data_IF_272924223275
#
_entry.id   IF_272924223275
#
_cell.length_a   1.000
_cell.length_b   1.000
_cell.length_c   1.000
_cell.angle_alpha   90.00
_cell.angle_beta   90.00
_cell.angle_gamma   90.00
#
_symmetry.space_group_name_H-M   'P 1'
#
loop_
_entity.id
_entity.type
_entity.pdbx_description
1 polymer ?
#
# COMPACT_ATOMS: atom_id res chain seq x y z
N UNK A 1 -66.00 -16.78 -17.86
CA UNK A 1 -65.71 -15.20 -16.85
C UNK A 1 -64.36 -15.76 -16.16
N UNK A 2 -64.50 -17.01 -15.67
CA UNK A 2 -63.77 -17.31 -14.73
C UNK A 2 -62.20 -16.94 -15.37
N UNK A 3 -62.05 -17.80 -16.29
CA UNK A 3 -60.53 -17.84 -17.25
C UNK A 3 -60.12 -17.02 -17.85
N UNK A 4 -60.72 -15.69 -17.71
CA UNK A 4 -60.07 -14.50 -18.04
C UNK A 4 -59.65 -13.37 -16.95
N UNK A 5 -60.74 -13.97 -15.74
CA UNK A 5 -60.00 -13.24 -14.69
C UNK A 5 -59.06 -13.66 -14.14
N UNK A 6 -58.56 -15.27 -14.07
CA UNK A 6 -57.02 -15.99 -13.68
C UNK A 6 -55.48 -15.63 -14.76
N UNK A 7 -56.06 -15.31 -15.60
CA UNK A 7 -55.00 -14.36 -16.58
C UNK A 7 -54.62 -13.71 -16.75
N UNK A 8 -55.66 -12.27 -15.82
CA UNK A 8 -55.18 -11.00 -15.50
C UNK A 8 -54.26 -10.74 -14.64
N UNK A 9 -54.31 -11.33 -13.34
CA UNK A 9 -53.04 -11.61 -12.71
C UNK A 9 -51.95 -11.86 -13.08
N UNK A 10 -51.83 -13.31 -13.20
CA UNK A 10 -50.38 -13.58 -13.93
C UNK A 10 -49.74 -13.54 -14.89
N UNK A 11 -50.65 -12.44 -15.83
CA UNK A 11 -49.65 -11.21 -16.53
C UNK A 11 -49.51 -10.12 -15.82
N UNK A 12 -50.04 -9.15 -14.78
CA UNK A 12 -49.15 -8.50 -14.35
C UNK A 12 -48.33 -8.59 -13.34
N UNK A 13 -48.03 -9.99 -12.78
CA UNK A 13 -46.81 -10.44 -11.86
C UNK A 13 -45.63 -10.72 -12.85
N UNK A 14 -45.96 -11.27 -13.96
CA UNK A 14 -45.14 -11.20 -14.78
C UNK A 14 -44.43 -9.94 -15.16
N UNK A 15 -45.17 -9.02 -15.48
CA UNK A 15 -44.52 -7.91 -16.00
C UNK A 15 -43.54 -6.78 -14.70
N UNK A 16 -44.50 -7.52 -12.99
CA UNK A 16 -43.56 -7.24 -12.14
C UNK A 16 -42.13 -7.34 -11.69
N UNK A 17 -42.09 -8.63 -12.45
CA UNK A 17 -40.77 -9.89 -12.19
C UNK A 17 -39.60 -9.24 -13.36
N UNK A 18 -40.43 -8.91 -14.86
CA UNK A 18 -39.44 -8.51 -15.87
C UNK A 18 -38.76 -7.13 -15.16
N UNK A 19 -39.81 -6.57 -14.73
CA UNK A 19 -39.33 -4.57 -14.23
C UNK A 19 -37.80 -5.29 -13.30
N UNK A 20 -38.31 -5.60 -12.55
CA UNK A 20 -37.47 -6.06 -11.28
C UNK A 20 -35.83 -6.63 -11.44
N UNK A 21 -36.14 -7.39 -12.34
CA UNK A 21 -35.16 -8.31 -13.00
C UNK A 21 -34.20 -7.34 -14.02
N UNK A 22 -34.55 -6.25 -14.44
CA UNK A 22 -34.50 -5.57 -15.25
C UNK A 22 -33.09 -4.31 -14.50
N UNK A 23 -33.99 -4.26 -13.40
CA UNK A 23 -33.80 -3.03 -12.42
C UNK A 23 -32.40 -3.81 -11.51
N UNK A 24 -32.69 -4.95 -11.04
CA UNK A 24 -31.09 -5.63 -10.60
C UNK A 24 -29.97 -5.63 -11.59
N UNK A 25 -30.51 -6.45 -12.63
CA UNK A 25 -29.14 -6.29 -13.73
C UNK A 25 -28.66 -5.27 -14.23
N UNK A 26 -29.55 -3.54 -14.19
CA UNK A 26 -28.68 -2.29 -14.18
C UNK A 26 -28.05 -2.12 -13.09
N UNK A 27 -28.27 -2.36 -12.00
CA UNK A 27 -27.15 -2.37 -10.87
C UNK A 27 -26.12 -3.04 -10.67
N UNK A 28 -26.55 -4.10 -11.10
CA UNK A 28 -25.11 -5.73 -11.14
C UNK A 28 -24.08 -4.64 -12.02
N UNK A 29 -24.54 -3.75 -13.58
CA UNK A 29 -23.70 -3.49 -14.54
C UNK A 29 -22.75 -2.87 -13.83
N UNK A 30 -23.52 -1.21 -12.87
CA UNK A 30 -23.19 0.18 -12.73
C UNK A 30 -21.99 -0.88 -11.10
N UNK A 31 -22.29 -1.97 -10.53
CA UNK A 31 -21.42 -2.26 -9.41
C UNK A 31 -20.01 -2.85 -10.63
N UNK A 32 -20.40 -3.61 -11.40
CA UNK A 32 -19.22 -4.25 -11.99
C UNK A 32 -18.13 -3.30 -12.78
N UNK A 33 -18.78 -1.84 -13.48
CA UNK A 33 -18.06 -0.78 -13.68
C UNK A 33 -17.39 -0.46 -12.70
N UNK A 34 -17.65 -0.29 -11.59
CA UNK A 34 -17.12 0.61 -10.25
C UNK A 34 -16.40 0.00 -9.95
N UNK A 35 -16.03 -1.61 -9.94
CA UNK A 35 -15.43 -2.27 -9.28
C UNK A 35 -14.00 -2.63 -10.40
N UNK A 36 -13.95 -2.45 -11.76
CA UNK A 36 -13.14 -2.06 -12.65
C UNK A 36 -12.76 -0.53 -12.39
N UNK A 37 -13.37 0.29 -12.50
CA UNK A 37 -12.26 1.63 -11.94
C UNK A 37 -11.69 1.23 -10.96
N UNK A 38 -12.35 1.01 -9.32
CA UNK A 38 -11.38 0.60 -8.43
C UNK A 38 -10.13 -0.35 -8.46
N UNK A 39 -10.29 -1.26 -9.38
CA UNK A 39 -9.58 -2.15 -9.88
C UNK A 39 -8.21 -1.47 -10.52
N UNK A 40 -8.44 -0.50 -11.44
CA UNK A 40 -7.73 0.38 -12.56
C UNK A 40 -6.44 0.90 -11.38
N UNK A 41 -7.31 1.95 -10.71
CA UNK A 41 -7.21 2.75 -9.46
C UNK A 41 -5.86 1.88 -8.60
N UNK A 42 -6.10 0.92 -8.06
CA UNK A 42 -5.57 0.39 -6.59
C UNK A 42 -4.21 0.02 -7.74
N UNK A 43 -4.38 -0.40 -9.00
CA UNK A 43 -3.14 -0.64 -9.55
C UNK A 43 -2.33 0.48 -9.76
N UNK A 44 -2.90 1.69 -10.20
CA UNK A 44 -2.04 2.50 -10.61
C UNK A 44 -1.58 3.07 -9.17
N UNK A 45 -1.86 3.04 -8.24
CA UNK A 45 -1.54 3.45 -6.67
C UNK A 45 -0.32 2.89 -5.95
N UNK A 46 -0.58 1.25 -6.91
CA UNK A 46 0.29 0.50 -6.00
C UNK A 46 1.63 0.83 -6.59
N UNK A 47 1.69 0.69 -8.24
CA UNK A 47 2.99 1.25 -8.85
C UNK A 47 3.54 2.66 -8.69
N UNK A 48 2.65 3.66 -8.09
CA UNK A 48 3.54 4.66 -7.32
C UNK A 48 3.86 4.48 -6.40
N UNK A 49 3.15 3.95 -5.12
CA UNK A 49 3.91 3.70 -4.12
C UNK A 49 4.79 2.46 -4.33
N UNK A 50 5.48 1.93 -5.05
CA UNK A 50 6.37 1.46 -5.57
C UNK A 50 7.56 2.28 -6.01
N UNK A 51 6.94 3.00 -7.56
CA UNK A 51 8.32 3.66 -7.64
C UNK A 51 8.85 5.00 -6.80
N UNK A 52 7.70 5.42 -5.93
CA UNK A 52 8.41 6.43 -4.88
C UNK A 52 9.13 5.48 -3.64
N UNK A 53 8.75 4.10 -2.86
CA UNK A 53 9.45 3.46 -1.98
C UNK A 53 11.06 3.10 -2.97
N UNK A 54 11.32 2.43 -4.24
CA UNK A 54 12.25 2.46 -5.24
C UNK A 54 13.12 3.90 -4.97
N UNK A 55 12.93 5.20 -5.35
CA UNK A 55 13.31 6.49 -5.46
C UNK A 55 13.61 7.06 -4.38
N UNK A 56 13.07 6.89 -3.10
CA UNK A 56 13.52 6.72 -1.48
C UNK A 56 14.87 5.96 -1.02
N UNK A 57 14.74 4.77 -1.40
CA UNK A 57 15.56 3.57 -1.50
C UNK A 57 16.76 4.12 -1.59
N UNK A 58 16.66 4.75 -2.94
CA UNK A 58 18.50 5.18 -3.03
C UNK A 58 19.07 5.30 -2.61
N UNK A 59 19.30 5.71 -1.40
CA UNK A 59 20.19 6.86 -0.66
C UNK A 59 20.05 6.03 0.84
N UNK A 60 19.26 5.14 1.08
CA UNK A 60 19.21 4.06 2.64
C UNK A 60 20.11 3.26 2.57
N UNK A 61 21.07 2.86 3.21
CA UNK A 61 22.15 2.18 3.23
C UNK A 61 21.67 1.09 4.83
N UNK A 62 22.08 -0.26 4.53
CA UNK A 62 21.55 -0.82 5.83
C UNK A 62 22.67 -1.36 6.43
N UNK A 63 22.49 -1.13 7.78
CA UNK A 63 24.05 -1.58 8.56
C UNK A 63 23.61 -2.73 9.25
N UNK A 64 24.25 -3.70 9.62
CA UNK A 64 24.11 -5.29 10.35
C UNK A 64 24.82 -5.52 11.47
N UNK A 65 24.02 -6.00 12.91
CA UNK A 65 25.00 -6.46 13.25
C UNK A 65 25.85 -5.58 14.69
N UNK A 66 25.25 -4.04 14.57
CA UNK A 66 25.27 -3.78 15.67
C UNK A 66 24.60 -4.02 16.64
N UNK A 67 25.86 -4.01 17.82
CA UNK A 67 25.42 -4.59 19.18
C UNK A 67 24.23 -3.46 20.02
N UNK A 68 23.75 -3.70 20.89
CA UNK A 68 22.54 -2.61 21.58
C UNK A 68 22.69 -1.36 22.46
N UNK A 69 24.36 -1.54 22.69
CA UNK A 69 24.89 -0.14 23.76
C UNK A 69 25.05 0.79 23.32
N UNK A 70 23.30 1.42 23.56
CA UNK A 70 23.76 2.90 24.02
C UNK A 70 23.89 4.62 22.88
N UNK A 71 24.30 4.03 21.68
CA UNK A 71 24.19 4.72 21.09
C UNK A 71 23.53 5.84 20.08
N UNK A 72 23.02 6.68 20.36
CA UNK A 72 21.66 6.98 19.07
C UNK A 72 22.28 6.35 17.51
N UNK A 73 21.61 5.70 16.64
CA UNK A 73 21.80 5.30 15.64
C UNK A 73 23.04 6.21 14.51
N UNK A 74 22.45 7.07 14.27
CA UNK A 74 23.26 7.98 13.91
C UNK A 74 24.93 8.48 14.15
N UNK A 75 25.29 8.16 15.46
CA UNK A 75 26.79 8.14 16.17
C UNK A 75 27.03 6.86 15.84
N UNK A 76 26.40 5.59 16.06
CA UNK A 76 27.16 4.66 15.65
C UNK A 76 27.48 4.47 14.31
N UNK A 77 26.75 4.81 13.58
CA UNK A 77 27.34 5.08 12.23
C UNK A 77 28.02 5.42 11.84
N UNK A 78 28.30 6.46 12.36
CA UNK A 78 29.39 7.95 12.04
C UNK A 78 30.68 7.09 12.73
N UNK A 79 30.66 6.68 13.79
CA UNK A 79 31.51 6.03 14.39
C UNK A 79 32.13 4.93 13.74
N UNK A 80 31.03 4.16 12.93
CA UNK A 80 31.61 2.90 12.17
C UNK A 80 32.34 3.22 10.94
N UNK A 81 32.12 4.09 9.92
CA UNK A 81 32.35 4.64 8.84
C UNK A 81 33.52 5.13 9.21
N UNK A 82 33.43 6.13 10.21
CA UNK A 82 35.06 6.53 10.41
C UNK A 82 36.05 5.70 10.67
N UNK A 83 35.82 4.86 11.34
CA UNK A 83 37.18 3.91 11.62
C UNK A 83 37.25 2.69 10.80
N UNK A 84 36.20 2.14 10.56
CA UNK A 84 35.91 1.36 9.75
C UNK A 84 36.55 1.19 8.10
N UNK A 85 36.03 1.97 7.82
CA UNK A 85 35.87 2.90 6.31
C UNK A 85 37.15 4.03 6.14
N UNK A 86 37.69 5.26 6.79
CA UNK A 86 38.45 5.76 6.91
C UNK A 86 37.73 7.16 6.42
N UNK A 87 36.47 7.45 6.47
CA UNK A 87 35.92 8.59 5.77
C UNK A 87 35.21 9.26 6.67
N UNK A 88 35.59 10.57 6.23
CA UNK A 88 35.17 11.65 7.53
C UNK A 88 33.89 11.95 7.41
N UNK A 89 32.51 11.45 7.82
CA UNK A 89 31.54 11.98 7.86
C UNK A 89 30.63 12.95 9.00
N UNK A 90 29.89 13.71 8.92
CA UNK A 90 29.45 14.54 9.67
C UNK A 90 27.97 14.37 9.80
N UNK A 91 27.46 14.56 11.49
CA UNK A 91 25.75 14.42 11.44
C UNK A 91 25.04 15.13 10.51
N UNK A 92 25.23 15.98 9.73
CA UNK A 92 24.14 17.26 8.86
C UNK A 92 24.54 16.30 7.63
N UNK A 93 25.19 15.25 7.39
CA UNK A 93 25.48 14.32 5.93
C UNK A 93 24.51 12.98 5.99
N UNK A 94 24.01 12.89 7.20
CA UNK A 94 22.91 12.03 7.59
C UNK A 94 21.36 12.70 7.82
N UNK A 95 20.73 12.32 6.66
CA UNK A 95 19.11 12.67 6.69
C UNK A 95 18.26 11.81 8.10
N UNK A 96 18.79 10.87 8.28
CA UNK A 96 17.75 10.35 9.30
C UNK A 96 18.17 9.09 9.06
N UNK A 97 18.03 8.64 11.06
CA UNK A 97 18.67 7.11 10.97
C UNK A 97 17.73 6.13 12.15
N UNK A 98 17.45 4.64 11.77
CA UNK A 98 16.21 4.42 12.40
C UNK A 98 16.60 2.86 12.38
N UNK A 99 16.82 2.14 13.89
CA UNK A 99 16.91 1.11 14.35
C UNK A 99 15.52 0.44 13.66
N UNK A 100 15.58 -1.23 13.55
CA UNK A 100 14.31 -1.45 12.74
C UNK A 100 14.54 -2.94 13.66
N UNK A 101 13.38 -3.30 14.47
CA UNK A 101 13.21 -4.50 14.51
C UNK A 101 13.19 -4.31 16.78
N UNK A 102 13.06 -5.28 17.30
CA UNK A 102 12.83 -5.66 18.93
C UNK A 102 14.38 -6.69 19.23
N UNK A 103 15.11 -6.94 18.12
CA UNK A 103 15.91 -8.02 18.28
C UNK A 103 17.24 -7.16 19.62
N UNK A 104 18.21 -8.17 19.83
CA UNK A 104 19.69 -7.91 20.51
C UNK A 104 20.41 -6.86 19.61
N UNK A 105 20.55 -7.32 18.36
CA UNK A 105 21.30 -6.81 17.36
C UNK A 105 20.36 -6.32 16.40
N UNK A 106 20.12 -4.99 15.82
CA UNK A 106 18.86 -4.16 15.40
C UNK A 106 19.83 -3.90 13.95
N UNK A 107 19.16 -3.87 13.07
CA UNK A 107 19.37 -3.51 11.56
C UNK A 107 19.41 -1.98 11.86
N UNK A 108 20.33 -1.23 11.22
CA UNK A 108 19.94 0.31 11.35
C UNK A 108 20.02 0.94 9.59
N UNK A 109 18.52 1.37 9.45
CA UNK A 109 18.73 1.79 8.15
C UNK A 109 19.05 3.44 8.31
N UNK A 110 19.73 3.85 7.55
CA UNK A 110 20.90 5.18 7.07
C UNK A 110 20.46 5.81 5.84
N UNK A 111 19.57 7.26 6.10
CA UNK A 111 19.52 7.87 5.24
C UNK A 111 20.26 9.07 4.92
N UNK A 112 21.26 8.87 3.34
CA UNK A 112 22.26 10.11 3.51
C UNK A 112 21.56 11.31 2.50
N UNK A 113 21.30 12.52 2.98
CA UNK A 113 21.48 13.58 2.09
C UNK A 113 22.20 13.07 0.36
N UNK A 114 21.10 13.46 -0.35
CA UNK A 114 21.77 13.58 -2.00
C UNK A 114 23.26 14.62 -2.20
#
# INVERSE_FOLDING_TARGET
>A
VLKREIKQPGKKIKAELETYTQDVEGKLKGYEEKINVLEVQNKELRNELSYVGDKYRTNNILFYGLDKEEAAPEKAILEIIGNTLHIELTENEINDAYKIGKTNKFPIIVEFHS
#
